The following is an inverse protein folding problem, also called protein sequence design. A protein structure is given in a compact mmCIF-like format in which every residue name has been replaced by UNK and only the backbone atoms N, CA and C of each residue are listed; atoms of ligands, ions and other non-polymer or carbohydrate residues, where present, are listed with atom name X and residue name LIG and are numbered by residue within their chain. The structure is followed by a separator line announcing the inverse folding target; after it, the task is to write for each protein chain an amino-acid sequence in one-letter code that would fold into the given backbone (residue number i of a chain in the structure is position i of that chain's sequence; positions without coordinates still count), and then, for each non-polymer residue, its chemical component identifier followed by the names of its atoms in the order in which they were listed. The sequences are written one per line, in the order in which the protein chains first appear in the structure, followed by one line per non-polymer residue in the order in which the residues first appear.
data_IF_242574462893
#
_entry.id   IF_242574462893
#
_cell.length_a   1.000
_cell.length_b   1.000
_cell.length_c   1.000
_cell.angle_alpha   90.00
_cell.angle_beta   90.00
_cell.angle_gamma   90.00
#
_symmetry.space_group_name_H-M   'P 1'
#
loop_
_entity.id
_entity.type
_entity.pdbx_description
1 polymer ?
#
# COMPACT_ATOMS: atom_id res chain seq x y z
N UNK A 1 0.77 -1.00 6.73
CA UNK A 1 0.75 -0.84 5.06
C UNK A 1 1.68 -1.08 4.52
N UNK A 2 1.64 -1.56 2.73
CA UNK A 2 2.55 -0.48 1.95
C UNK A 2 2.18 0.17 1.03
N UNK A 3 1.69 1.16 0.14
CA UNK A 3 1.08 1.29 -1.28
C UNK A 3 2.33 2.62 -2.14
N UNK A 4 2.11 1.52 -3.16
CA UNK A 4 3.03 1.47 -4.59
C UNK A 4 4.33 0.51 -3.64
N UNK A 5 4.11 -0.41 -4.94
CA UNK A 5 5.14 -1.64 -4.98
C UNK A 5 6.22 -1.27 -5.69
N UNK A 6 6.83 0.26 -6.06
CA UNK A 6 8.23 0.29 -6.36
C UNK A 6 9.07 0.28 -6.14
N UNK A 7 10.39 0.24 -5.97
CA UNK A 7 11.77 -0.24 -5.71
C UNK A 7 11.56 0.17 -4.08
N UNK A 8 11.43 1.12 -3.88
CA UNK A 8 11.43 1.59 -2.91
C UNK A 8 10.52 0.54 -1.46
N UNK A 9 9.03 0.40 -1.74
CA UNK A 9 8.04 0.03 -1.50
C UNK A 9 8.24 -1.43 -1.46
N UNK A 10 8.44 -1.61 -2.18
CA UNK A 10 8.92 -3.69 -2.55
C UNK A 10 9.68 -3.78 -1.28
N UNK A 11 10.59 -2.68 -1.64
CA UNK A 11 11.75 -3.06 -0.43
C UNK A 11 11.66 -3.18 0.95
N UNK A 12 10.74 -2.02 1.31
CA UNK A 12 10.22 -1.52 2.60
C UNK A 12 9.20 -3.29 3.24
N UNK A 13 8.43 -3.35 2.22
CA UNK A 13 7.26 -4.43 2.19
C UNK A 13 8.23 -5.70 2.64
N UNK A 14 9.10 -6.08 2.27
CA UNK A 14 9.89 -7.39 2.08
C UNK A 14 10.44 -7.64 3.39
N UNK A 15 11.20 -5.86 4.48
CA UNK A 15 12.41 -5.91 5.23
C UNK A 15 11.20 -6.56 6.31
N UNK A 16 9.86 -5.63 6.48
CA UNK A 16 8.97 -5.98 7.57
C UNK A 16 8.00 -7.38 7.13
N UNK A 17 8.00 -7.64 6.54
CA UNK A 17 7.83 -9.32 6.52
C UNK A 17 9.26 -10.20 7.06
N UNK A 18 10.12 -10.28 6.96
CA UNK A 18 11.55 -10.54 7.37
C UNK A 18 11.51 -10.43 8.90
N UNK A 19 11.02 -9.05 9.37
CA UNK A 19 10.39 -9.04 10.36
C UNK A 19 9.50 -9.58 10.98
N UNK A 20 8.67 -10.17 10.68
CA UNK A 20 7.51 -10.87 11.43
C UNK A 20 6.25 -9.79 11.05
N UNK A 21 6.69 -9.05 10.75
CA UNK A 21 5.24 -8.24 10.27
C UNK A 21 4.31 -8.17 9.51
N UNK A 22 3.28 -8.18 10.00
CA UNK A 22 1.66 -8.49 8.88
C UNK A 22 1.87 -7.54 8.03
N UNK A 23 1.73 -7.36 6.74
CA UNK A 23 1.79 -6.52 5.61
C UNK A 23 0.48 -6.38 4.51
N UNK A 24 -0.05 -5.74 4.23
CA UNK A 24 -0.50 -5.51 3.30
C UNK A 24 0.05 -4.41 2.36
N UNK A 25 0.15 -5.29 1.01
CA UNK A 25 1.08 -4.63 0.00
C UNK A 25 -0.04 -4.10 -0.73
N UNK A 26 -0.02 -2.62 -1.55
CA UNK A 26 -1.23 -2.19 -2.33
C UNK A 26 -0.27 -1.86 -3.68
N UNK A 27 -0.95 -1.98 -5.04
CA UNK A 27 -0.27 -1.03 -6.24
C UNK A 27 -1.74 -0.85 -6.64
N UNK A 28 -1.70 0.09 -8.11
CA UNK A 28 -2.67 -0.27 -8.47
C UNK A 28 -2.20 -0.44 -9.78
N UNK A 29 -1.33 -1.14 -10.09
CA UNK A 29 -1.23 -1.65 -10.99
C UNK A 29 -1.32 -3.60 -10.98
N UNK A 30 -2.28 -4.30 -11.78
CA UNK A 30 -2.23 -5.24 -11.80
C UNK A 30 -1.42 -6.04 -12.06
N UNK A 31 -0.40 -5.92 -13.04
CA UNK A 31 0.49 -6.59 -13.33
C UNK A 31 1.74 -6.21 -12.24
N UNK A 32 1.99 -5.52 -11.18
CA UNK A 32 2.88 -5.51 -9.95
C UNK A 32 2.38 -6.28 -9.19
N UNK A 33 0.84 -6.31 -8.71
CA UNK A 33 0.56 -7.02 -7.94
C UNK A 33 0.59 -8.92 -8.29
N UNK A 34 0.53 -8.98 -9.13
CA UNK A 34 0.40 -9.99 -9.56
C UNK A 34 2.37 -10.66 -9.85
N UNK A 35 2.63 -10.27 -10.14
CA UNK A 35 4.39 -10.37 -10.05
C UNK A 35 4.76 -10.46 -8.42
N UNK A 36 4.43 -9.72 -7.39
CA UNK A 36 4.76 -9.65 -5.93
C UNK A 36 3.53 -10.52 -4.88
N UNK A 37 2.38 -11.12 -5.98
CA UNK A 37 1.57 -12.13 -5.19
C UNK A 37 2.36 -13.73 -4.62
N UNK A 38 3.69 -13.73 -5.23
CA UNK A 38 4.19 -15.04 -4.67
C UNK A 38 5.21 -14.89 -3.81
N UNK A 39 5.49 -13.01 -3.49
CA UNK A 39 5.93 -13.11 -2.19
C UNK A 39 5.88 -12.45 -1.17
N UNK A 40 4.31 -12.28 -1.03
CA UNK A 40 3.79 -11.25 -0.09
C UNK A 40 2.48 -12.09 0.44
N UNK A 41 2.06 -12.40 1.64
CA UNK A 41 0.90 -12.78 1.65
C UNK A 41 -0.42 -11.98 1.47
N UNK A 42 -0.42 -11.24 0.92
CA UNK A 42 -1.54 -10.08 1.26
C UNK A 42 -1.08 -9.38 -0.22
N UNK A 43 -1.28 -9.39 -1.12
CA UNK A 43 -1.62 -7.97 -2.24
C UNK A 43 -2.53 -8.00 -2.49
N UNK A 44 -2.38 -6.74 -2.75
CA UNK A 44 -3.91 -6.33 -3.63
C UNK A 44 -3.76 -5.40 -4.12
N UNK A 45 -4.63 -5.42 -5.73
CA UNK A 45 -5.25 -4.16 -6.57
C UNK A 45 -5.77 -3.17 -6.38
N UNK A 46 -5.68 -1.91 -6.30
CA UNK A 46 -6.38 -0.96 -5.87
C UNK A 46 -6.36 0.46 -6.42
N UNK A 47 -6.89 1.57 -6.42
CA UNK A 47 -6.83 2.74 -6.82
C UNK A 47 -6.57 3.34 -5.38
N UNK A 48 -5.32 3.70 -4.78
CA UNK A 48 -5.28 4.65 -3.87
C UNK A 48 -5.28 6.24 -2.98
N UNK A 49 -6.00 6.63 -4.31
CA UNK A 49 -6.29 7.94 -4.59
C UNK A 49 -7.89 8.00 -4.16
N UNK A 50 -8.37 6.88 -4.22
CA UNK A 50 -10.37 6.82 -4.18
C UNK A 50 -9.89 6.42 -2.57
N UNK A 51 -10.55 7.17 -1.68
CA UNK A 51 -10.53 6.62 -0.26
C UNK A 51 -11.67 5.47 -0.07
N UNK A 52 -12.63 5.63 -0.93
CA UNK A 52 -13.59 3.99 -0.86
C UNK A 52 -12.53 3.12 -1.17
N UNK A 53 -12.26 3.27 -1.91
CA UNK A 53 -11.23 1.61 -2.47
C UNK A 53 -10.17 1.59 -1.25
N UNK A 54 -9.55 2.31 -0.74
CA UNK A 54 -8.98 2.08 0.79
C UNK A 54 -10.04 1.62 1.61
N UNK A 55 -10.80 2.16 2.27
CA UNK A 55 -11.77 1.21 2.87
C UNK A 55 -11.94 -0.39 2.51
N UNK A 56 -12.39 -0.28 1.30
CA UNK A 56 -12.61 -1.31 0.85
C UNK A 56 -11.69 -2.57 1.15
N UNK A 57 -10.21 -2.38 1.26
CA UNK A 57 -9.31 -3.05 1.30
C UNK A 57 -8.73 -3.12 2.98
N UNK A 58 -10.45 -2.13 3.97
CA UNK A 58 -9.78 -2.65 5.15
C UNK A 58 -8.21 -1.53 5.83
N UNK A 59 -7.89 -0.47 5.20
CA UNK A 59 -6.99 0.97 5.39
C UNK A 59 -7.42 1.52 6.87
N UNK A 60 -8.41 0.95 7.32
CA UNK A 60 -8.81 1.56 8.54
C UNK A 60 -8.36 1.27 9.65
N UNK A 61 -7.74 -0.31 9.40
CA UNK A 61 -7.61 -1.85 10.43
C UNK A 61 -5.78 -1.20 10.67
N UNK A 62 -5.10 -0.64 9.99
CA UNK A 62 -3.82 -0.34 9.72
C UNK A 62 -3.39 0.87 10.99
N UNK A 63 -2.53 0.81 11.71
CA UNK A 63 -2.09 1.95 12.65
C UNK A 63 -0.73 2.66 11.77
N UNK A 64 -0.50 1.93 11.01
CA UNK A 64 0.73 2.68 9.82
C UNK A 64 0.50 2.34 8.47
N UNK A 65 0.97 3.26 7.52
CA UNK A 65 0.93 2.77 7.02
C UNK A 65 2.07 3.68 5.60
N UNK A 66 2.83 3.37 4.80
CA UNK A 66 4.25 3.31 3.51
C UNK A 66 3.39 4.04 2.36
N UNK A 67 3.54 5.07 2.54
CA UNK A 67 3.05 5.46 0.93
C UNK A 67 4.51 5.72 -0.11
N UNK A 68 4.82 5.01 -1.35
CA UNK A 68 6.06 4.51 -1.94
C UNK A 68 5.36 4.81 -3.80
N UNK A 69 4.60 5.85 -3.51
CA UNK A 69 4.54 6.09 -5.09
C UNK A 69 5.62 7.33 -5.57
N UNK A 70 6.16 7.13 -6.57
CA UNK A 70 7.22 7.80 -7.05
C UNK A 70 7.33 8.60 -8.62
N UNK A 71 5.87 8.62 -9.15
CA UNK A 71 6.01 8.47 -10.08
C UNK A 71 4.68 9.94 -10.58
N UNK A 72 4.18 9.90 -9.43
CA UNK A 72 2.48 10.55 -9.15
C UNK A 72 2.95 11.21 -7.68
N UNK A 73 3.52 12.35 -8.10
CA UNK A 73 2.92 13.17 -6.64
C UNK A 73 1.40 13.89 -5.97
N UNK A 74 0.90 13.97 -7.03
CA UNK A 74 -0.55 14.13 -6.81
C UNK A 74 -1.19 12.97 -5.97
N UNK A 75 -1.10 11.46 -7.08
CA UNK A 75 -1.62 10.42 -6.31
C UNK A 75 -0.88 9.99 -4.55
N UNK A 76 0.11 10.38 -4.55
CA UNK A 76 0.98 10.31 -3.39
C UNK A 76 0.44 11.22 -2.33
N UNK A 77 0.50 12.13 -2.66
CA UNK A 77 -0.93 13.27 -1.77
C UNK A 77 -2.31 12.94 -1.49
N UNK A 78 -2.85 12.34 -2.57
CA UNK A 78 -4.38 12.18 -2.24
C UNK A 78 -4.11 10.91 -1.24
N UNK A 79 -3.51 10.06 -1.33
CA UNK A 79 -2.93 8.81 -1.04
C UNK A 79 -3.11 9.17 0.63
N UNK A 80 -2.47 9.85 0.95
CA UNK A 80 -1.54 10.28 2.36
C UNK A 80 -3.66 10.80 2.83
N UNK A 81 -3.90 11.78 2.03
CA UNK A 81 -4.90 12.54 2.33
C UNK A 81 -6.14 11.47 3.15
N UNK A 82 -6.03 10.68 2.00
CA UNK A 82 -7.59 9.46 1.95
C UNK A 82 -6.77 8.87 3.45
N UNK A 83 -5.77 8.42 3.80
CA UNK A 83 -5.15 7.48 5.03
C UNK A 83 -5.49 8.11 6.04
N UNK A 84 -5.28 9.78 6.09
CA UNK A 84 -5.35 10.84 7.59
C UNK A 84 -6.94 10.70 7.61
N UNK A 85 -7.96 10.96 6.49
CA UNK A 85 -9.36 11.01 6.76
C UNK A 85 -9.55 9.55 7.87
N UNK A 86 -9.22 8.25 7.41
CA UNK A 86 -9.19 7.31 7.52
C UNK A 86 -8.26 6.68 9.19
N UNK A 87 -8.16 7.89 9.85
CA UNK A 87 -7.43 7.85 10.85
C UNK A 87 -5.98 7.24 11.03
N UNK A 88 -4.99 6.13 9.93
CA UNK A 88 -3.98 5.88 9.94
C UNK A 88 -2.56 6.77 10.03
N UNK A 89 -1.28 6.24 10.63
CA UNK A 89 -1.19 7.15 10.85
C UNK A 89 0.76 7.19 10.14
#
# INVERSE_FOLDING_TARGET
MVLGLGRFGSAVARSLVQLGHDVLAVDERPEIVQRYASDFTHVVAADTTDTEALRQIGAEQFGVAVVGIGTDIEASVLTVLGLLDLGVK
#
